data_IF_269653134338
#
_entry.id   IF_269653134338
#
_cell.length_a   1.000
_cell.length_b   1.000
_cell.length_c   1.000
_cell.angle_alpha   90.00
_cell.angle_beta   90.00
_cell.angle_gamma   90.00
#
_symmetry.space_group_name_H-M   'P 1'
#
loop_
_entity.id
_entity.type
_entity.pdbx_description
1 polymer ?
#
# COMPACT_ATOMS: atom_id res chain seq x y z
N UNK A 1 -54.72 42.29 16.38
CA UNK A 1 -54.32 43.56 15.99
C UNK A 1 -53.22 43.08 15.08
N UNK A 2 -53.11 43.10 13.96
CA UNK A 2 -51.90 42.89 12.98
C UNK A 2 -50.90 44.45 13.25
N UNK A 3 -49.43 44.02 12.97
CA UNK A 3 -48.66 44.76 12.83
C UNK A 3 -47.52 44.52 11.79
N UNK A 4 -47.36 44.75 10.61
CA UNK A 4 -46.86 44.04 9.49
C UNK A 4 -45.85 44.83 8.94
N UNK A 5 -44.52 44.97 8.97
CA UNK A 5 -43.34 45.65 8.32
C UNK A 5 -42.94 44.69 7.83
N UNK A 6 -43.57 44.59 6.53
CA UNK A 6 -42.56 43.52 4.89
C UNK A 6 -41.84 45.07 4.83
N UNK A 7 -40.36 44.63 4.81
CA UNK A 7 -39.39 44.98 3.93
C UNK A 7 -38.91 43.87 3.07
N UNK A 8 -38.48 43.77 2.15
CA UNK A 8 -38.92 42.77 1.12
C UNK A 8 -37.17 43.23 0.50
N UNK A 9 -36.40 42.05 0.02
CA UNK A 9 -35.30 42.11 -0.84
C UNK A 9 -33.79 42.76 0.01
N UNK A 10 -32.95 41.86 -0.50
CA UNK A 10 -31.96 40.73 -1.16
C UNK A 10 -31.79 39.68 -0.67
N UNK A 11 -32.06 38.72 -1.10
CA UNK A 11 -31.17 36.99 -0.37
C UNK A 11 -30.30 36.78 -0.57
N UNK A 12 -28.95 37.36 0.10
CA UNK A 12 -28.14 36.39 0.36
C UNK A 12 -28.11 35.68 0.85
N UNK A 13 -28.18 34.28 0.12
CA UNK A 13 -28.23 33.23 0.96
C UNK A 13 -26.85 32.80 1.31
N UNK A 14 -26.83 33.13 2.83
CA UNK A 14 -25.48 32.44 3.50
C UNK A 14 -25.07 31.12 3.34
N UNK A 15 -23.99 31.01 2.16
CA UNK A 15 -23.59 29.86 2.00
C UNK A 15 -22.40 29.80 3.13
N UNK A 16 -23.17 28.72 4.14
CA UNK A 16 -22.45 28.79 5.43
C UNK A 16 -21.29 27.43 4.80
N UNK A 17 -20.11 28.17 4.50
CA UNK A 17 -18.69 27.21 4.50
C UNK A 17 -18.57 26.26 5.71
N UNK A 18 -19.36 24.69 4.74
CA UNK A 18 -18.80 23.80 5.98
C UNK A 18 -17.49 23.27 5.44
N UNK A 19 -16.81 23.91 6.81
CA UNK A 19 -15.76 23.58 7.37
C UNK A 19 -15.30 22.13 7.51
N UNK A 20 -15.07 21.35 6.05
CA UNK A 20 -14.59 20.41 6.36
C UNK A 20 -13.67 20.23 7.60
N UNK A 21 -13.63 19.43 8.21
CA UNK A 21 -11.95 18.91 9.05
C UNK A 21 -11.04 18.80 8.16
N UNK A 22 -10.06 19.07 8.51
CA UNK A 22 -8.88 18.33 7.50
C UNK A 22 -9.01 16.70 7.05
N UNK A 23 -8.95 16.11 5.69
CA UNK A 23 -9.52 15.21 5.50
C UNK A 23 -8.36 14.21 6.30
N UNK A 24 -8.79 12.60 6.72
CA UNK A 24 -7.69 12.15 7.29
C UNK A 24 -6.72 11.69 6.66
N UNK A 25 -5.44 11.22 6.94
CA UNK A 25 -4.30 10.98 6.22
C UNK A 25 -4.94 9.00 6.00
N UNK A 26 -4.78 9.44 4.88
CA UNK A 26 -4.97 7.98 4.36
C UNK A 26 -4.34 7.08 4.48
N UNK A 27 -3.88 5.67 5.20
CA UNK A 27 -3.01 5.07 5.08
C UNK A 27 -3.32 3.81 4.37
N UNK A 28 -2.50 3.71 2.97
CA UNK A 28 -3.11 1.97 2.58
C UNK A 28 -1.92 0.86 3.29
N UNK A 29 -2.55 -0.22 3.98
CA UNK A 29 -1.76 -1.86 4.17
C UNK A 29 -2.65 -2.39 2.93
N UNK A 30 -1.02 -3.36 2.42
CA UNK A 30 -0.99 -5.02 1.40
C UNK A 30 -0.65 -5.66 2.14
N UNK A 31 -1.41 -6.82 1.96
CA UNK A 31 -0.52 -8.31 2.43
C UNK A 31 -0.28 -9.13 0.96
N UNK A 32 -0.24 -10.07 0.67
CA UNK A 32 -0.44 -10.62 -0.11
C UNK A 32 -1.19 -12.49 -0.11
N UNK A 33 -1.74 -12.60 -0.57
CA UNK A 33 -2.74 -14.20 -0.97
C UNK A 33 -1.59 -15.38 -0.96
N UNK A 34 -1.87 -16.75 -0.71
CA UNK A 34 -1.44 -17.58 -0.77
C UNK A 34 -0.98 -18.11 -2.32
N UNK A 35 0.39 -18.89 -2.22
CA UNK A 35 1.29 -18.58 -3.30
C UNK A 35 1.79 -20.32 -3.63
N UNK A 36 2.47 -21.04 -4.74
CA UNK A 36 3.47 -22.12 -4.59
C UNK A 36 4.02 -22.22 -3.24
N UNK A 37 4.19 -22.93 -2.41
CA UNK A 37 5.28 -23.38 -1.31
C UNK A 37 4.69 -22.24 -0.08
N UNK A 38 3.50 -21.94 -0.23
CA UNK A 38 2.86 -21.01 1.38
C UNK A 38 1.59 -20.86 0.62
N UNK A 39 0.58 -22.20 1.18
CA UNK A 39 -0.71 -22.42 1.09
C UNK A 39 -1.59 -20.84 2.09
N UNK A 40 -0.30 -20.96 2.92
CA UNK A 40 -0.86 -19.70 3.98
C UNK A 40 -0.17 -18.93 4.23
N UNK A 41 -0.86 -17.07 3.96
CA UNK A 41 0.36 -16.52 3.57
C UNK A 41 0.19 -15.17 5.13
N UNK A 42 1.24 -15.27 6.16
CA UNK A 42 1.09 -14.00 7.15
C UNK A 42 0.83 -12.95 6.74
N UNK A 43 1.07 -12.65 5.43
CA UNK A 43 0.95 -10.84 5.50
C UNK A 43 -0.68 -10.95 4.55
N UNK A 44 -1.29 -11.98 4.41
CA UNK A 44 -2.82 -11.89 3.80
C UNK A 44 -3.46 -11.59 5.04
N UNK A 45 -3.47 -12.72 6.38
CA UNK A 45 -3.63 -12.81 7.85
C UNK A 45 -3.84 -11.15 8.07
N UNK A 46 -2.80 -10.70 8.57
CA UNK A 46 -2.09 -9.35 8.78
C UNK A 46 -2.73 -7.92 8.12
N UNK A 47 -3.22 -8.42 7.22
CA UNK A 47 -4.35 -7.18 6.41
C UNK A 47 -5.46 -7.15 6.96
N UNK A 48 -5.96 -8.50 6.78
CA UNK A 48 -7.42 -8.87 7.41
C UNK A 48 -7.62 -8.38 8.40
N UNK A 49 -6.55 -8.96 9.63
CA UNK A 49 -6.64 -8.27 11.08
C UNK A 49 -6.53 -7.47 11.19
N UNK A 50 -6.31 -5.96 10.60
CA UNK A 50 -6.12 -4.99 10.86
C UNK A 50 -7.61 -4.36 9.94
N UNK A 51 -7.67 -4.85 9.48
CA UNK A 51 -9.47 -4.66 8.62
C UNK A 51 -10.30 -5.00 10.07
N UNK A 52 -10.30 -6.19 10.06
CA UNK A 52 -11.24 -7.02 11.45
C UNK A 52 -10.89 -5.99 12.85
N UNK A 53 -9.95 -5.74 13.42
CA UNK A 53 -9.51 -5.23 14.52
C UNK A 53 -8.61 -3.82 14.40
N UNK A 54 -9.57 -2.69 14.17
CA UNK A 54 -9.35 -1.46 13.86
C UNK A 54 -8.61 -1.10 15.72
N UNK A 55 -7.19 -0.54 15.41
CA UNK A 55 -6.20 -0.10 16.65
C UNK A 55 -6.74 1.57 17.06
N UNK A 56 -7.02 1.63 18.18
CA UNK A 56 -7.15 2.93 18.83
C UNK A 56 -6.11 3.74 18.48
N UNK A 57 -4.87 3.38 18.78
CA UNK A 57 -3.97 4.29 18.44
C UNK A 57 -3.58 5.08 16.93
N UNK A 58 -4.31 4.19 16.25
CA UNK A 58 -4.43 4.59 14.59
C UNK A 58 -5.90 5.67 14.21
N UNK A 59 -6.65 6.21 15.29
CA UNK A 59 -7.94 6.10 14.99
C UNK A 59 -7.98 7.63 14.23
N UNK A 60 -7.00 8.19 14.56
CA UNK A 60 -7.17 9.93 13.71
C UNK A 60 -6.69 9.19 11.89
N UNK A 61 -6.22 8.27 11.38
CA UNK A 61 -6.34 8.00 9.98
C UNK A 61 -7.29 6.86 9.16
N UNK A 62 -7.26 7.42 8.15
CA UNK A 62 -7.97 6.71 7.76
C UNK A 62 -6.77 4.94 6.91
N UNK A 63 -7.20 3.84 7.81
CA UNK A 63 -6.87 2.90 7.51
C UNK A 63 -7.46 2.20 6.11
N UNK A 64 -7.20 1.43 5.10
CA UNK A 64 -7.23 0.54 4.29
C UNK A 64 -6.20 -0.31 4.21
N UNK A 65 -6.93 -1.51 4.20
CA UNK A 65 -6.17 -3.41 4.61
C UNK A 65 -6.53 -3.49 2.81
N UNK A 66 -5.48 -4.57 2.18
CA UNK A 66 -5.79 -5.18 1.30
C UNK A 66 -4.99 -6.46 0.61
N UNK A 67 -5.84 -7.71 0.74
CA UNK A 67 -5.10 -9.17 0.03
C UNK A 67 -4.63 -8.95 -1.29
N UNK A 68 -3.75 -8.72 -1.42
CA UNK A 68 -3.10 -8.61 -3.02
C UNK A 68 -3.27 -10.31 -3.90
N UNK A 69 -4.09 -10.53 -4.43
CA UNK A 69 -3.67 -12.13 -4.95
C UNK A 69 -2.05 -11.97 -5.83
N UNK A 70 -1.36 -13.01 -4.96
CA UNK A 70 0.17 -13.15 -5.46
C UNK A 70 0.34 -13.56 -6.98
N UNK A 71 -0.10 -12.88 -7.91
CA UNK A 71 -0.42 -12.92 -9.52
C UNK A 71 0.41 -11.83 -10.40
N UNK A 72 1.14 -12.01 -11.16
CA UNK A 72 1.52 -10.60 -11.97
C UNK A 72 0.86 -10.01 -12.43
N UNK A 73 -0.41 -11.12 -13.40
CA UNK A 73 -1.53 -10.03 -13.85
C UNK A 73 -2.15 -9.21 -12.63
N UNK A 74 -2.72 -9.59 -11.68
CA UNK A 74 -2.95 -8.64 -10.43
C UNK A 74 -2.96 -7.97 -10.20
N UNK A 75 -1.48 -8.02 -9.84
CA UNK A 75 -0.86 -6.44 -9.35
C UNK A 75 -0.72 -5.59 -10.63
N UNK A 76 -0.53 -6.11 -12.15
CA UNK A 76 -0.71 -5.17 -13.22
C UNK A 76 -2.12 -4.32 -13.33
N UNK A 77 -3.09 -5.15 -12.71
CA UNK A 77 -4.21 -4.72 -13.90
C UNK A 77 -5.26 -3.74 -12.33
N UNK A 78 -4.88 -4.07 -10.66
CA UNK A 78 -5.65 -3.42 -10.16
C UNK A 78 -4.72 -2.73 -9.27
N UNK A 79 -3.58 -2.58 -8.40
CA UNK A 79 -2.43 -1.98 -8.25
C UNK A 79 -2.62 -0.33 -8.27
N UNK A 80 -2.66 -0.08 -9.64
CA UNK A 80 -2.66 1.61 -9.72
C UNK A 80 -3.83 2.06 -9.83
N UNK A 81 -5.36 1.19 -10.43
CA UNK A 81 -6.58 1.14 -9.62
C UNK A 81 -6.43 1.44 -8.07
N UNK A 82 -6.15 0.72 -7.36
CA UNK A 82 -6.20 0.82 -5.67
C UNK A 82 -5.15 1.97 -5.32
N UNK A 83 -4.55 2.50 -6.02
CA UNK A 83 -3.55 3.37 -5.32
C UNK A 83 -4.39 4.82 -5.38
N UNK A 84 -5.18 4.83 -6.98
CA UNK A 84 -6.11 5.89 -7.71
C UNK A 84 -7.17 5.95 -6.15
N UNK A 85 -7.78 4.99 -5.99
CA UNK A 85 -9.19 4.73 -5.67
C UNK A 85 -8.51 4.97 -4.15
N UNK A 86 -7.54 4.65 -3.46
CA UNK A 86 -7.45 5.00 -1.77
C UNK A 86 -7.22 6.67 -2.03
N UNK A 87 -6.04 7.10 -3.04
CA UNK A 87 -4.97 8.06 -2.67
C UNK A 87 -4.24 8.50 -1.70
N UNK A 88 -3.44 7.42 -1.53
CA UNK A 88 -3.05 6.55 0.34
C UNK A 88 -1.78 8.13 0.23
N UNK A 89 -1.79 8.60 1.39
CA UNK A 89 -0.47 9.64 1.96
C UNK A 89 0.36 8.21 2.33
N UNK A 90 0.73 7.54 2.38
CA UNK A 90 0.97 6.49 3.20
C UNK A 90 0.82 4.74 2.89
N UNK A 91 1.84 4.21 2.22
CA UNK A 91 1.66 2.98 1.77
C UNK A 91 2.52 1.84 2.38
N UNK A 92 2.18 0.74 3.13
CA UNK A 92 3.27 -0.09 3.80
C UNK A 92 2.15 -1.29 3.21
N UNK A 93 3.88 -2.35 2.66
CA UNK A 93 3.43 -3.60 2.28
C UNK A 93 4.11 -4.68 2.76
N UNK A 94 3.40 -5.78 3.24
CA UNK A 94 3.82 -6.66 3.87
C UNK A 94 3.89 -8.26 2.83
N UNK A 95 5.45 -8.69 3.21
CA UNK A 95 5.33 -9.90 2.38
C UNK A 95 6.10 -11.09 3.38
N UNK A 96 5.30 -12.24 2.75
CA UNK A 96 6.15 -13.22 3.57
C UNK A 96 7.48 -13.62 2.90
N UNK A 97 8.44 -13.44 4.12
CA UNK A 97 9.87 -14.36 3.62
C UNK A 97 10.22 -15.62 4.48
N UNK A 98 9.54 -16.76 3.84
CA UNK A 98 9.55 -18.23 4.30
C UNK A 98 10.85 -18.64 5.13
N UNK A 99 11.96 -17.99 5.14
CA UNK A 99 13.02 -18.35 5.83
C UNK A 99 13.50 -17.04 7.04
N UNK A 100 12.45 -16.11 7.50
CA UNK A 100 13.24 -14.95 8.16
C UNK A 100 12.09 -15.38 9.42
N UNK A 101 13.09 -14.58 10.42
CA UNK A 101 12.82 -15.08 12.35
C UNK A 101 12.34 -13.80 12.20
N UNK A 102 12.25 -12.49 11.66
CA UNK A 102 11.89 -11.11 11.97
C UNK A 102 11.41 -10.39 10.88
N UNK A 103 11.18 -8.66 11.51
CA UNK A 103 10.86 -7.88 10.56
C UNK A 103 11.76 -7.70 9.95
N UNK A 104 11.79 -7.43 8.25
CA UNK A 104 12.77 -6.81 7.60
C UNK A 104 12.28 -5.96 6.71
N UNK A 105 13.11 -4.81 7.15
CA UNK A 105 12.38 -3.66 6.97
C UNK A 105 13.65 -3.57 5.36
N UNK A 106 12.39 -3.33 4.29
CA UNK A 106 13.20 -3.21 2.57
C UNK A 106 13.71 -1.54 2.11
N UNK A 107 14.91 -1.58 2.10
CA UNK A 107 15.95 -0.16 1.57
C UNK A 107 15.40 0.10 0.19
N UNK A 108 15.39 -1.22 -0.28
CA UNK A 108 15.62 -0.80 -1.78
C UNK A 108 14.57 -2.07 -2.90
N UNK A 109 14.45 -1.26 -4.14
CA UNK A 109 13.51 -1.99 -4.88
C UNK A 109 14.51 -2.07 -6.40
N UNK A 110 14.37 -3.65 -7.16
CA UNK A 110 14.81 -3.53 -8.22
C UNK A 110 13.85 -3.64 -9.51
N UNK A 111 14.17 -2.62 -10.65
CA UNK A 111 13.68 -2.61 -11.38
C UNK A 111 13.60 -3.97 -12.71
N UNK A 112 13.35 -4.72 -12.24
CA UNK A 112 13.29 -6.39 -12.68
C UNK A 112 12.78 -7.61 -11.84
N UNK A 113 12.40 -8.29 -12.43
CA UNK A 113 11.99 -9.68 -12.05
C UNK A 113 12.19 -10.96 -12.21
N UNK A 114 12.39 -11.98 -11.18
CA UNK A 114 13.06 -13.23 -11.51
C UNK A 114 11.90 -13.92 -12.62
N UNK A 115 11.83 -14.96 -13.57
CA UNK A 115 10.84 -15.30 -14.33
C UNK A 115 10.27 -16.99 -13.12
N UNK A 116 9.98 -16.49 -11.92
CA UNK A 116 9.30 -17.52 -11.03
C UNK A 116 8.10 -17.48 -11.60
N UNK A 117 7.33 -18.86 -11.26
CA UNK A 117 5.88 -19.17 -11.90
C UNK A 117 4.75 -18.49 -10.52
N UNK A 118 3.87 -17.76 -10.75
CA UNK A 118 2.75 -17.20 -9.89
C UNK A 118 1.80 -18.16 -9.52
N UNK A 119 0.87 -17.89 -8.70
CA UNK A 119 -0.35 -18.70 -8.03
C UNK A 119 -1.07 -19.02 -9.36
N UNK A 120 -1.09 -18.64 -10.23
CA UNK A 120 -1.97 -18.83 -11.73
C UNK A 120 -0.85 -19.83 -12.54
N UNK A 121 0.27 -19.77 -12.45
CA UNK A 121 0.96 -20.40 -12.93
C UNK A 121 1.74 -19.53 -14.12
N UNK A 122 2.06 -18.19 -13.72
CA UNK A 122 2.63 -16.81 -15.08
C UNK A 122 3.83 -16.70 -14.65
N UNK A 123 4.37 -16.43 -15.55
CA UNK A 123 5.79 -16.23 -15.55
C UNK A 123 6.13 -14.72 -15.82
N UNK A 124 6.71 -13.42 -15.20
CA UNK A 124 7.05 -12.26 -15.42
C UNK A 124 7.97 -12.91 -16.73
N UNK A 125 7.25 -11.66 -17.90
CA UNK A 125 8.14 -11.72 -19.57
C UNK A 125 8.80 -10.78 -19.70
N UNK A 126 8.54 -9.37 -19.26
CA UNK A 126 9.34 -8.26 -19.65
C UNK A 126 10.70 -8.48 -18.74
N UNK A 127 11.67 -7.50 -19.75
CA UNK A 127 12.75 -6.90 -18.71
C UNK A 127 12.79 -6.41 -17.57
N UNK A 128 11.81 -5.62 -17.76
CA UNK A 128 12.01 -4.27 -16.83
C UNK A 128 10.52 -4.21 -16.43
N UNK A 129 10.61 -3.90 -14.83
CA UNK A 129 9.03 -3.87 -14.58
C UNK A 129 8.21 -1.94 -15.25
N UNK A 130 9.01 -1.17 -14.67
CA UNK A 130 8.99 0.34 -15.65
C UNK A 130 9.95 0.36 -16.89
N UNK A 131 9.52 0.17 -18.00
CA UNK A 131 10.72 0.71 -19.12
C UNK A 131 10.88 2.19 -18.63
N UNK A 132 12.80 2.20 -18.90
CA UNK A 132 13.37 3.39 -19.41
C UNK A 132 13.21 4.08 -17.53
N UNK A 133 12.76 3.44 -16.69
CA UNK A 133 12.72 3.95 -15.30
C UNK A 133 14.20 3.04 -14.41
N UNK A 134 14.96 4.09 -13.55
CA UNK A 134 16.34 4.02 -13.03
C UNK A 134 16.13 2.12 -12.42
N UNK A 135 17.36 1.54 -12.57
CA UNK A 135 17.41 0.40 -11.95
C UNK A 135 17.27 -0.22 -10.41
N UNK A 136 17.36 1.09 -9.82
CA UNK A 136 16.93 0.63 -8.16
C UNK A 136 16.40 1.99 -7.91
N UNK A 137 15.42 2.34 -7.00
CA UNK A 137 14.78 2.79 -6.35
C UNK A 137 14.85 2.23 -4.70
N UNK A 138 15.49 3.60 -3.95
CA UNK A 138 15.75 3.24 -2.66
C UNK A 138 14.22 3.72 -1.81
N UNK A 139 14.13 3.41 -0.50
CA UNK A 139 12.87 4.01 0.48
C UNK A 139 12.90 5.34 0.78
N UNK A 140 11.86 5.47 0.78
CA UNK A 140 11.28 6.95 1.22
C UNK A 140 10.96 7.05 2.68
N UNK A 141 10.98 6.04 3.02
CA UNK A 141 11.19 6.27 4.61
C UNK A 141 12.84 6.16 5.66
N UNK A 142 12.45 6.86 6.70
CA UNK A 142 13.89 6.99 7.60
C UNK A 142 14.00 5.37 7.88
N UNK A 143 14.78 4.50 7.85
CA UNK A 143 14.68 3.25 7.89
C UNK A 143 15.10 2.76 9.05
N UNK A 144 16.61 3.41 9.75
CA UNK A 144 17.35 3.29 10.79
C UNK A 144 16.35 3.61 11.97
N UNK A 145 15.84 4.44 12.41
CA UNK A 145 15.30 4.97 13.41
C UNK A 145 13.75 4.22 13.85
N UNK A 146 13.38 3.51 12.58
CA UNK A 146 12.88 3.11 12.69
C UNK A 146 12.46 1.58 13.53
N UNK A 147 13.78 0.91 12.56
CA UNK A 147 14.88 -0.40 13.13
C UNK A 147 14.92 -0.27 14.63
N UNK A 148 14.95 0.68 15.24
CA UNK A 148 15.77 1.11 16.38
C UNK A 148 14.17 1.43 17.39
N UNK A 149 13.36 1.91 16.94
CA UNK A 149 11.98 1.72 17.62
C UNK A 149 11.26 0.41 17.72
N UNK A 150 11.65 -0.52 16.68
CA UNK A 150 11.02 -1.80 16.83
C UNK A 150 12.48 -2.86 17.97
N UNK A 151 13.13 -2.35 17.66
CA UNK A 151 14.08 -3.28 18.52
C UNK A 151 14.18 -3.07 20.21
N UNK A 152 13.76 -1.17 20.22
CA UNK A 152 13.72 -0.87 21.51
C UNK A 152 12.51 -1.55 22.45
N UNK A 153 11.09 -1.83 21.43
CA UNK A 153 10.15 -2.78 21.90
C UNK A 153 10.27 -4.03 21.97
N UNK A 154 11.81 -4.85 21.95
CA UNK A 154 11.73 -6.37 21.89
C UNK A 154 11.27 -7.05 20.53
N UNK A 155 11.15 -6.43 19.53
CA UNK A 155 10.74 -6.64 18.29
C UNK A 155 11.55 -6.64 17.39
N UNK A 156 12.30 -7.98 16.94
CA UNK A 156 13.62 -8.05 16.21
C UNK A 156 13.06 -7.46 14.67
N UNK A 157 14.69 -6.66 14.33
CA UNK A 157 14.01 -5.96 13.08
C UNK A 157 15.42 -5.75 12.18
N UNK A 158 15.96 -5.82 11.53
CA UNK A 158 16.85 -5.59 9.99
C UNK A 158 16.13 -4.85 9.20
N UNK A 159 17.49 -4.01 8.44
CA UNK A 159 17.30 -3.71 7.02
C UNK A 159 17.90 -4.56 5.98
N UNK A 160 17.18 -4.78 5.13
CA UNK A 160 17.78 -5.77 4.09
C UNK A 160 17.66 -4.60 2.73
N UNK A 161 18.54 -4.99 1.97
CA UNK A 161 18.47 -4.24 0.35
C UNK A 161 17.92 -4.76 -0.63
N UNK A 162 17.50 -6.22 -0.72
CA UNK A 162 17.16 -7.05 -1.33
C UNK A 162 15.28 -7.54 -0.92
N UNK A 163 14.24 -6.58 -1.72
CA UNK A 163 12.87 -7.15 -1.91
C UNK A 163 12.79 -8.41 -2.35
N UNK A 164 13.84 -9.40 -2.78
CA UNK A 164 13.61 -10.33 -3.58
C UNK A 164 13.35 -9.93 -5.32
N UNK A 165 13.59 -10.81 -6.02
CA UNK A 165 12.72 -10.36 -7.53
C UNK A 165 11.49 -11.26 -8.13
N UNK A 166 10.55 -11.42 -6.34
CA UNK A 166 8.99 -11.69 -7.03
C UNK A 166 8.58 -10.68 -7.12
N UNK A 167 6.82 -10.95 -6.67
CA UNK A 167 6.12 -10.37 -6.54
C UNK A 167 6.62 -8.99 -5.38
N UNK A 168 7.09 -9.15 -3.66
CA UNK A 168 6.97 -8.48 -3.22
C UNK A 168 7.99 -7.40 -3.93
N UNK A 169 9.18 -7.54 -4.41
CA UNK A 169 10.11 -6.40 -5.28
C UNK A 169 9.31 -5.87 -6.56
N UNK A 170 8.41 -6.65 -6.97
CA UNK A 170 7.70 -5.91 -8.16
C UNK A 170 6.79 -4.99 -7.36
N UNK A 171 5.94 -5.41 -6.63
CA UNK A 171 4.76 -4.38 -5.83
C UNK A 171 5.88 -3.16 -5.43
N UNK A 172 7.23 -3.31 -5.06
CA UNK A 172 7.35 -2.38 -4.01
C UNK A 172 8.15 -1.74 -4.71
N UNK A 173 8.76 -1.96 -5.83
CA UNK A 173 9.10 -0.77 -7.05
C UNK A 173 8.17 0.00 -7.85
N UNK A 174 7.11 -0.82 -8.31
CA UNK A 174 6.18 0.29 -8.29
C UNK A 174 5.55 1.30 -7.58
N UNK A 175 5.41 0.71 -6.29
CA UNK A 175 4.89 1.60 -4.88
C UNK A 175 6.16 3.12 -4.79
N UNK A 176 7.13 2.65 -5.09
CA UNK A 176 8.31 3.86 -4.67
C UNK A 176 7.94 4.45 -6.13
N UNK A 177 7.83 4.18 -7.60
CA UNK A 177 8.20 4.52 -8.53
C UNK A 177 6.58 5.63 -8.94
N UNK A 178 5.53 5.15 -8.51
CA UNK A 178 4.15 6.07 -7.90
C UNK A 178 4.70 6.90 -7.24
N UNK A 179 5.35 6.46 -5.98
CA UNK A 179 6.21 8.09 -5.22
C UNK A 179 6.98 8.70 -5.73
N UNK A 180 7.59 8.72 -6.61
CA UNK A 180 8.49 9.68 -7.22
C UNK A 180 7.49 10.19 -8.55
N UNK A 181 6.35 9.62 -9.34
CA UNK A 181 6.11 10.35 -10.07
C UNK A 181 5.33 11.22 -10.20
N UNK A 182 4.46 10.64 -8.90
CA UNK A 182 2.70 11.23 -8.63
C UNK A 182 3.02 11.55 -6.84
N UNK A 183 3.50 11.38 -6.56
CA UNK A 183 3.79 11.49 -4.90
C UNK A 183 2.27 10.85 -4.16
N UNK A 184 1.61 9.78 -4.76
CA UNK A 184 0.87 8.99 -3.96
C UNK A 184 1.49 7.50 -4.67
N UNK A 185 1.78 6.77 -3.14
CA UNK A 185 2.13 7.51 -1.63
C UNK A 185 3.19 8.30 -1.93
N UNK A 186 3.51 9.57 -0.66
CA UNK A 186 4.46 10.17 -0.29
C UNK A 186 5.36 9.10 0.69
N UNK A 187 4.81 8.58 1.22
CA UNK A 187 5.79 7.23 1.64
C UNK A 187 5.66 6.12 1.34
N UNK A 188 6.81 5.22 1.17
CA UNK A 188 6.27 4.22 0.75
C UNK A 188 7.43 3.51 1.45
N UNK A 189 6.90 2.26 2.33
CA UNK A 189 7.70 0.82 2.54
C UNK A 189 7.44 -0.92 2.29
N UNK A 190 7.80 -1.42 2.33
CA UNK A 190 8.30 -2.49 2.12
C UNK A 190 8.75 -3.09 3.01
N UNK A 191 8.05 -4.19 4.21
CA UNK A 191 8.22 -5.08 5.26
C UNK A 191 8.26 -6.81 4.95
N UNK A 192 9.20 -7.40 4.78
CA UNK A 192 8.81 -8.74 5.05
C UNK A 192 8.61 -9.99 6.62
N UNK A 193 7.92 -10.03 6.35
CA UNK A 193 7.75 -10.38 7.88
C UNK A 193 7.90 -12.08 7.33
N UNK A 194 7.62 -13.06 8.97
CA UNK A 194 8.69 -14.50 9.26
C UNK A 194 7.03 -14.87 8.88
N UNK A 195 7.33 -16.57 8.47
CA UNK A 195 6.41 -17.33 9.16
C UNK A 195 5.60 -17.24 10.07
N UNK A 196 4.55 -17.65 10.24
CA UNK A 196 3.36 -17.41 11.69
C UNK A 196 3.00 -18.91 12.10
N UNK A 197 3.73 -19.26 13.36
CA UNK A 197 3.37 -20.75 13.52
C UNK A 197 1.53 -21.47 13.87
N UNK A 198 1.30 -19.96 14.05
CA UNK A 198 -0.28 -20.96 14.42
C UNK A 198 -1.18 -21.29 12.97
N UNK A 199 -0.66 -20.40 11.79
CA UNK A 199 -1.02 -20.50 11.03
C UNK A 199 -0.95 -21.51 10.31
N UNK A 200 0.24 -22.34 10.11
CA UNK A 200 0.99 -22.99 9.56
C UNK A 200 0.53 -24.46 10.01
N UNK A 201 0.19 -24.40 11.46
CA UNK A 201 -0.28 -25.53 12.09
C UNK A 201 -2.16 -26.16 11.86
N UNK A 202 -2.68 -25.48 10.97
CA UNK A 202 -3.61 -25.46 10.62
C UNK A 202 -3.81 -26.81 9.44
N UNK A 203 -2.81 -26.40 8.47
CA UNK A 203 -2.57 -27.53 7.44
C UNK A 203 -1.18 -28.14 7.64
N UNK A 204 -0.37 -28.39 8.71
CA UNK A 204 0.63 -29.24 7.98
C UNK A 204 0.78 -29.70 9.90
N UNK A 205 0.57 -31.32 9.75
CA UNK A 205 0.87 -32.06 10.52
C UNK A 205 2.39 -31.83 10.37
N UNK A 206 3.52 -31.61 11.43
CA UNK A 206 5.01 -31.54 11.00
C UNK A 206 5.49 -30.56 10.44
N UNK A 207 5.42 -29.32 11.33
CA UNK A 207 6.04 -27.86 11.07
C UNK A 207 6.84 -28.22 12.95
N UNK A 208 8.25 -28.59 12.81
CA UNK A 208 9.00 -28.19 14.25
C UNK A 208 8.92 -26.91 14.84
N UNK A 209 8.59 -26.45 15.30
CA UNK A 209 9.09 -24.86 15.77
C UNK A 209 10.20 -24.56 15.98
N UNK A 210 10.80 -23.83 14.97
CA UNK A 210 12.20 -22.91 14.83
C UNK A 210 11.95 -22.19 15.85
N UNK A 211 13.07 -22.22 16.84
CA UNK A 211 12.57 -21.12 17.92
C UNK A 211 13.01 -19.66 17.19
N UNK A 212 12.20 -18.31 18.31
CA UNK A 212 12.52 -17.55 17.67
C UNK A 212 11.16 -16.82 16.78
N UNK A 213 10.45 -17.24 16.57
CA UNK A 213 9.45 -17.02 15.66
C UNK A 213 8.84 -15.28 16.02
N UNK A 214 7.88 -14.53 15.76
CA UNK A 214 7.59 -13.54 16.27
C UNK A 214 6.16 -14.34 16.34
N UNK A 215 5.58 -14.22 17.49
CA UNK A 215 4.03 -14.51 17.80
C UNK A 215 3.30 -13.35 16.68
N UNK A 216 1.78 -13.95 16.42
CA UNK A 216 0.60 -13.06 15.97
C UNK A 216 0.79 -11.60 16.81
N UNK A 217 0.68 -11.56 18.50
CA UNK A 217 0.61 -10.39 18.61
C UNK A 217 1.94 -9.51 18.86
N UNK A 218 3.46 -9.74 18.43
CA UNK A 218 4.44 -9.65 18.51
C UNK A 218 3.99 -8.66 16.83
N UNK A 219 4.01 -9.53 15.60
CA UNK A 219 3.82 -9.57 14.78
C UNK A 219 2.57 -8.08 14.28
N UNK A 220 1.27 -8.25 15.23
CA UNK A 220 0.84 -6.67 15.04
C UNK A 220 0.93 -5.88 15.68
N UNK A 221 1.65 -6.00 16.90
CA UNK A 221 2.45 -4.97 17.69
C UNK A 221 3.46 -3.77 16.77
N UNK A 222 4.31 -4.53 16.34
CA UNK A 222 4.55 -4.38 15.14
C UNK A 222 4.77 -3.59 13.94
N UNK A 223 3.42 -4.31 13.60
CA UNK A 223 3.01 -3.72 12.57
C UNK A 223 2.08 -2.12 12.69
N UNK A 224 1.35 -2.07 14.15
CA UNK A 224 0.84 -0.84 14.45
C UNK A 224 2.16 0.19 14.98
N UNK A 225 3.30 -0.52 14.89
CA UNK A 225 4.51 0.36 15.50
C UNK A 225 5.17 1.21 13.92
N UNK A 226 4.94 0.17 13.04
CA UNK A 226 5.54 0.69 11.58
C UNK A 226 4.24 1.57 11.17
N UNK A 227 3.26 1.31 11.32
CA UNK A 227 2.42 2.25 10.96
C UNK A 227 1.97 3.58 11.55
N UNK A 228 2.22 3.45 12.59
CA UNK A 228 2.46 5.20 13.56
C UNK A 228 3.60 5.32 13.03
N UNK A 229 4.88 5.16 13.13
CA UNK A 229 6.51 5.75 12.88
C UNK A 229 5.87 6.41 11.32
N UNK A 230 5.52 5.68 10.42
CA UNK A 230 5.14 5.90 8.66
C UNK A 230 4.21 7.20 8.98
N UNK A 231 3.32 7.42 9.24
CA UNK A 231 2.21 8.43 9.71
C UNK A 231 3.37 10.01 10.87
N UNK A 232 3.87 8.77 11.52
CA UNK A 232 4.84 10.12 12.41
C UNK A 232 5.86 11.28 11.19
N UNK A 233 6.36 10.22 10.48
CA UNK A 233 7.31 10.65 9.50
C UNK A 233 6.43 11.68 8.50
N UNK A 234 5.24 10.91 7.97
CA UNK A 234 4.39 11.82 6.67
C UNK A 234 3.89 13.06 7.39
N UNK A 235 4.02 13.35 8.76
CA UNK A 235 3.12 14.70 9.41
C UNK A 235 4.25 15.54 9.80
N UNK A 236 5.58 15.31 9.53
CA UNK A 236 6.91 15.95 10.05
C UNK A 236 7.61 16.32 8.83
N UNK A 237 7.02 15.76 7.40
CA UNK A 237 7.60 16.63 6.48
C UNK A 237 6.66 17.79 6.36
N UNK A 238 7.95 18.74 5.83
CA UNK A 238 7.35 20.14 5.16
C UNK A 238 6.43 19.43 4.05
N UNK A 239 5.17 20.43 3.70
CA UNK A 239 4.42 20.28 2.68
C UNK A 239 5.55 21.15 1.63
N UNK A 240 5.64 20.13 0.41
CA UNK A 240 6.16 20.87 -0.72
C UNK A 240 4.87 21.31 -0.94
N UNK A 241 4.34 22.86 -1.26
CA UNK A 241 3.90 23.34 -2.24
C UNK A 241 4.85 23.23 -3.60
N UNK A 242 4.47 22.40 -4.18
CA UNK A 242 4.04 22.56 -5.89
C UNK A 242 3.71 21.80 -6.41
N UNK A 243 2.95 21.07 -6.92
CA UNK A 243 1.82 20.03 -7.98
C UNK A 243 2.80 20.03 -9.22
N UNK A 244 3.55 18.81 -9.10
CA UNK A 244 4.30 18.55 -10.10
C UNK A 244 2.92 18.28 -11.35
N UNK A 245 3.57 19.19 -12.55
CA UNK A 245 2.64 18.54 -13.74
C UNK A 245 2.17 17.92 -14.21
N UNK A 246 1.00 17.12 -14.44
CA UNK A 246 0.82 16.06 -15.29
C UNK A 246 1.78 15.38 -16.12
N UNK A 247 1.83 14.02 -16.22
CA UNK A 247 2.77 13.78 -17.20
C UNK A 247 1.67 14.15 -18.74
N UNK A 248 2.40 14.21 -19.69
CA UNK A 248 2.08 14.54 -21.03
C UNK A 248 1.27 13.22 -21.69
N UNK A 249 0.38 13.57 -21.89
CA UNK A 249 -0.74 12.62 -22.98
C UNK A 249 -1.06 11.34 -22.95
N UNK A 250 -2.20 10.78 -22.23
CA UNK A 250 -2.92 9.54 -22.55
C UNK A 250 -4.03 10.04 -23.57
N UNK A 251 -4.19 9.17 -24.81
CA UNK A 251 -5.05 10.14 -25.74
C UNK A 251 -6.49 9.23 -25.13
N UNK A 252 -7.30 10.40 -25.15
CA UNK A 252 -8.74 10.01 -24.71
C UNK A 252 -8.73 9.92 -25.99
N UNK A 253 -9.15 8.12 -25.72
CA UNK A 253 -10.07 7.30 -27.42
C UNK A 253 -11.66 7.93 -27.34
N UNK A 254 -11.77 9.26 -28.15
CA UNK A 254 -13.18 9.56 -29.07
C UNK A 254 -13.35 8.44 -29.11
N UNK A 255 -14.61 8.16 -28.43
CA UNK A 255 -15.88 6.98 -29.10
C UNK A 255 -16.14 7.54 -30.40
N UNK A 256 -15.83 6.77 -31.19
CA UNK A 256 -16.75 6.55 -32.42
C UNK A 256 -18.41 6.47 -32.77
N UNK A 257 -19.58 7.18 -32.22
CA UNK A 257 -20.48 6.75 -32.60
C UNK A 257 -20.74 6.89 -33.69
N UNK A 258 -20.60 5.58 -34.90
CA UNK A 258 -21.49 5.88 -35.77
C UNK A 258 -22.57 5.71 -35.61
N UNK A 259 -23.28 7.19 -36.40
CA UNK A 259 -24.95 7.28 -36.61
C UNK A 259 -24.78 6.26 -37.58
N UNK A 260 -26.02 5.90 -37.63
CA UNK A 260 -26.78 5.60 -38.77
C UNK A 260 -27.92 6.35 -38.65
N UNK A 261 -28.21 6.80 -40.45
CA UNK A 261 -28.44 7.30 -41.23
C UNK A 261 -29.40 6.73 -42.17
N UNK A 262 -30.82 5.51 -41.84
CA UNK A 262 -30.97 5.83 -43.21
C UNK A 262 -31.77 6.52 -44.08
N UNK A 263 -31.88 6.43 -45.04
CA UNK A 263 -32.79 6.94 -45.70
C UNK A 263 -32.66 7.84 -47.41
N UNK A 264 -33.24 7.34 -48.13
CA UNK A 264 -34.10 8.12 -49.81
C UNK A 264 -32.72 8.47 -50.48
N UNK A 265 -32.59 8.11 -51.74
CA UNK A 265 -32.58 8.29 -53.26
C UNK A 265 -32.04 7.31 -53.95
#
# INVERSE_FOLDING_TARGET
MYDCVRNRQKGSKSVTQIRFGPEPLRVLVTGFGPFPGAACNPSAWLAEHLQANPCKQLSDIALTSHVLETSWHYVDRYFEPLIEAVMPHVAIHFGLDQSGSQFRIETRARNNAARSADCNGAHFKRSNIVAGAPHILSTTLPHWPLIDRLRKQQLPAHASQDAGHYLCNYLYYLSLWNSRRAESPRLTCFVHIPPMPEIQTYHSRHCKSRGNMLSPAELVRGTHEIISYAVNVYRQRPSSREPHAPPPGGRSLMAVTSGATDGDG
#
